data_IF_788491523785
#
_entry.id   IF_788491523785
#
_cell.length_a   1.000
_cell.length_b   1.000
_cell.length_c   1.000
_cell.angle_alpha   90.00
_cell.angle_beta   90.00
_cell.angle_gamma   90.00
#
_symmetry.space_group_name_H-M   'P 1'
#
loop_
_entity.id
_entity.type
_entity.pdbx_description
1 polymer ?
#
# COMPACT_ATOMS: atom_id res chain seq x y z
N UNK A 1 25.72 -7.36 17.73
CA UNK A 1 25.63 -6.04 17.14
C UNK A 1 26.83 -5.34 16.07
N UNK A 2 25.93 -5.62 15.38
CA UNK A 2 26.76 -5.44 13.86
C UNK A 2 26.60 -3.74 13.49
N UNK A 3 28.12 -3.62 12.93
CA UNK A 3 28.18 -2.15 12.11
C UNK A 3 27.38 -1.52 11.76
N UNK A 4 26.22 -0.86 12.51
CA UNK A 4 25.89 0.30 12.18
C UNK A 4 26.65 1.56 12.55
N UNK A 5 27.34 1.33 12.98
CA UNK A 5 28.74 2.54 13.62
C UNK A 5 29.10 3.37 12.48
N UNK A 6 29.31 2.37 11.22
CA UNK A 6 30.22 3.35 10.01
C UNK A 6 29.33 3.57 8.89
N UNK A 7 28.21 4.00 9.00
CA UNK A 7 27.78 4.13 7.34
C UNK A 7 27.58 5.95 7.61
N UNK A 8 28.20 6.70 7.04
CA UNK A 8 28.14 7.89 6.60
C UNK A 8 26.62 8.13 5.96
N UNK A 9 25.65 8.23 7.09
CA UNK A 9 24.74 8.73 6.56
C UNK A 9 24.60 10.37 5.70
N UNK A 10 25.03 11.03 5.90
CA UNK A 10 25.47 12.05 5.34
C UNK A 10 26.25 12.20 4.09
N UNK A 11 26.85 10.91 3.93
CA UNK A 11 27.22 10.49 2.13
C UNK A 11 25.88 10.38 1.31
N UNK A 12 25.02 9.68 1.87
CA UNK A 12 24.09 8.79 1.58
C UNK A 12 22.71 9.65 1.79
N UNK A 13 22.72 10.74 1.82
CA UNK A 13 21.39 11.83 1.98
C UNK A 13 21.90 13.24 1.71
N UNK A 14 22.37 13.61 0.50
CA UNK A 14 22.16 15.02 0.51
C UNK A 14 20.80 14.40 -0.23
N UNK A 15 19.34 15.23 0.44
CA UNK A 15 18.35 14.65 -0.20
C UNK A 15 18.30 15.79 -1.46
N UNK A 16 18.25 15.17 -2.32
CA UNK A 16 17.85 15.92 -3.42
C UNK A 16 16.88 16.44 -3.89
N UNK A 17 16.62 17.41 -4.48
CA UNK A 17 15.03 18.42 -4.44
C UNK A 17 14.12 17.65 -4.16
N UNK A 18 13.21 18.04 -3.42
CA UNK A 18 12.32 17.13 -3.03
C UNK A 18 11.25 16.88 -4.26
N UNK A 19 10.50 16.25 -4.32
CA UNK A 19 9.60 15.17 -5.72
C UNK A 19 8.47 15.70 -5.16
N UNK A 20 7.27 15.72 -5.60
CA UNK A 20 6.00 16.06 -4.97
C UNK A 20 5.47 14.57 -5.52
N UNK A 21 4.75 14.28 -4.29
CA UNK A 21 3.45 12.99 -4.43
C UNK A 21 2.44 13.64 -3.93
N UNK A 22 1.83 12.85 -4.93
CA UNK A 22 0.18 13.43 -4.54
C UNK A 22 -0.91 11.61 -4.21
N UNK A 23 -1.40 12.33 -3.27
CA UNK A 23 -2.39 11.39 -2.28
C UNK A 23 -4.01 11.63 -2.77
N UNK A 24 -4.48 10.87 -3.25
CA UNK A 24 -6.12 11.12 -3.85
C UNK A 24 -7.03 10.20 -3.03
N UNK A 25 -8.16 10.24 -3.04
CA UNK A 25 -9.45 9.65 -2.53
C UNK A 25 -10.65 10.51 -3.82
N UNK A 26 -10.84 9.36 -4.31
CA UNK A 26 -11.67 9.40 -5.61
C UNK A 26 -13.02 8.51 -4.76
N UNK A 27 -14.46 9.15 -4.53
CA UNK A 27 -15.97 8.69 -4.53
C UNK A 27 -16.57 8.61 -5.54
N UNK A 28 -17.17 7.60 -5.98
CA UNK A 28 -17.98 6.82 -6.75
C UNK A 28 -19.14 6.64 -6.51
N UNK A 29 -20.51 6.50 -7.21
CA UNK A 29 -21.21 5.52 -7.12
C UNK A 29 -21.96 4.88 -8.75
N UNK A 30 -21.82 3.47 -8.62
CA UNK A 30 -22.53 2.91 -10.07
C UNK A 30 -24.05 3.37 -9.80
N UNK A 31 -24.64 3.11 -10.81
CA UNK A 31 -25.90 3.52 -11.08
C UNK A 31 -26.43 2.16 -10.87
N UNK A 32 -25.81 1.01 -11.56
CA UNK A 32 -26.56 0.01 -10.98
C UNK A 32 -25.74 -1.31 -10.36
N UNK A 33 -26.38 -2.45 -9.66
CA UNK A 33 -25.68 -3.40 -9.39
C UNK A 33 -25.11 -4.04 -10.70
N UNK A 34 -23.75 -4.31 -10.17
CA UNK A 34 -22.82 -4.88 -10.74
C UNK A 34 -21.68 -5.87 -10.21
N UNK A 35 -21.14 -6.87 -10.86
CA UNK A 35 -20.06 -7.87 -10.42
C UNK A 35 -18.80 -7.86 -11.29
N UNK A 36 -18.24 -7.71 -10.19
CA UNK A 36 -16.55 -7.05 -10.23
C UNK A 36 -15.81 -8.30 -10.28
N UNK A 37 -14.38 -8.14 -10.99
CA UNK A 37 -13.29 -9.21 -10.86
C UNK A 37 -13.00 -9.36 -9.32
N UNK A 38 -12.63 -10.21 -8.90
CA UNK A 38 -12.47 -10.71 -7.35
C UNK A 38 -11.26 -9.73 -6.68
N UNK A 39 -10.70 -8.84 -7.67
CA UNK A 39 -9.73 -8.00 -6.85
C UNK A 39 -10.53 -6.84 -6.99
N UNK A 40 -10.55 -5.66 -7.01
CA UNK A 40 -11.34 -4.70 -6.89
C UNK A 40 -10.01 -3.78 -7.85
N UNK A 41 -9.21 -4.12 -7.48
CA UNK A 41 -8.01 -2.98 -7.73
C UNK A 41 -7.79 -2.88 -9.40
N UNK A 42 -8.30 -3.88 -9.96
CA UNK A 42 -8.43 -4.08 -11.69
C UNK A 42 -9.76 -2.99 -11.74
N UNK A 43 -10.13 -2.92 -11.14
CA UNK A 43 -11.76 -1.87 -11.67
C UNK A 43 -11.13 -0.27 -11.48
N UNK A 44 -10.21 -0.42 -10.44
CA UNK A 44 -10.03 0.89 -10.67
C UNK A 44 -9.09 1.46 -11.48
N UNK A 45 -8.19 0.43 -11.76
CA UNK A 45 -7.48 0.46 -13.07
C UNK A 45 -7.77 0.71 -14.50
N UNK A 46 -9.29 -0.03 -14.59
CA UNK A 46 -10.02 -0.42 -15.55
C UNK A 46 -10.51 1.61 -16.24
N UNK A 47 -11.19 1.90 -14.82
CA UNK A 47 -11.70 3.08 -14.42
C UNK A 47 -10.62 4.81 -15.05
N UNK A 48 -9.41 4.29 -14.60
CA UNK A 48 -8.12 5.58 -15.01
C UNK A 48 -8.16 5.06 -16.50
N UNK A 49 -7.94 4.13 -17.00
CA UNK A 49 -7.49 3.82 -18.45
C UNK A 49 -8.77 4.63 -19.35
N UNK A 50 -10.26 4.01 -18.76
CA UNK A 50 -11.07 4.67 -19.81
C UNK A 50 -11.16 6.27 -19.64
N UNK A 51 -10.76 6.46 -18.70
CA UNK A 51 -11.05 8.01 -18.31
C UNK A 51 -9.92 8.82 -18.83
N UNK A 52 -8.89 8.25 -19.28
CA UNK A 52 -7.63 8.94 -20.19
C UNK A 52 -6.98 7.52 -20.64
N UNK A 53 -6.54 6.98 -21.78
CA UNK A 53 -5.97 6.13 -21.99
C UNK A 53 -4.56 6.16 -22.28
N UNK A 54 -3.84 7.17 -22.52
CA UNK A 54 -3.01 7.35 -21.88
C UNK A 54 -2.45 6.76 -20.94
N UNK A 55 -2.77 6.91 -19.49
CA UNK A 55 -2.38 5.86 -19.05
C UNK A 55 -2.30 4.46 -18.95
N UNK A 56 -2.67 3.94 -20.18
CA UNK A 56 -2.28 2.24 -19.58
C UNK A 56 -0.87 2.13 -20.12
N UNK A 57 -0.20 2.85 -20.83
CA UNK A 57 0.89 2.67 -21.24
C UNK A 57 2.07 2.83 -19.54
N UNK A 58 1.63 4.02 -18.92
CA UNK A 58 2.00 3.78 -17.55
C UNK A 58 1.52 2.74 -16.71
N UNK A 59 0.66 1.97 -17.08
CA UNK A 59 0.00 0.96 -16.15
C UNK A 59 0.72 -0.47 -16.85
N UNK A 60 0.76 -0.54 -17.72
CA UNK A 60 0.48 -1.74 -18.71
C UNK A 60 2.73 -2.02 -18.83
N UNK A 61 2.88 -0.89 -19.45
CA UNK A 61 4.54 -0.90 -19.56
C UNK A 61 5.54 -1.35 -19.07
N UNK A 62 6.17 -2.87 -19.27
CA UNK A 62 7.42 -2.98 -18.50
C UNK A 62 8.50 -2.22 -18.58
N UNK A 63 8.61 -1.11 -19.27
CA UNK A 63 10.03 -0.06 -19.48
C UNK A 63 9.52 1.02 -18.38
N UNK A 64 8.44 1.14 -17.53
CA UNK A 64 8.02 2.19 -16.06
C UNK A 64 8.39 1.47 -14.89
N UNK A 65 9.57 1.69 -14.57
CA UNK A 65 10.03 0.85 -13.50
C UNK A 65 10.60 2.23 -12.66
N UNK A 66 10.19 2.27 -11.16
CA UNK A 66 9.05 2.12 -10.11
C UNK A 66 8.34 2.35 -10.93
N UNK A 67 6.59 1.94 -11.11
CA UNK A 67 5.61 2.78 -11.09
C UNK A 67 5.17 3.94 -10.60
N UNK A 68 4.73 4.86 -11.41
CA UNK A 68 4.58 6.13 -10.82
C UNK A 68 3.38 6.75 -9.80
N UNK A 69 2.87 5.50 -10.13
CA UNK A 69 1.20 5.67 -9.77
C UNK A 69 1.08 4.41 -8.90
N UNK A 70 0.24 4.24 -7.93
CA UNK A 70 -0.14 3.11 -7.09
C UNK A 70 -1.95 3.16 -6.86
N UNK A 71 -2.56 2.41 -7.10
CA UNK A 71 -4.43 2.61 -6.45
C UNK A 71 -4.58 1.44 -5.57
N UNK A 72 -5.64 1.81 -4.79
CA UNK A 72 -5.95 0.31 -3.74
C UNK A 72 -7.20 -0.01 -4.34
N UNK A 73 -7.31 -1.46 -3.84
CA UNK A 73 -8.45 -1.99 -4.13
C UNK A 73 -10.06 -1.17 -4.20
N UNK A 74 -10.81 -1.06 -4.46
CA UNK A 74 -12.18 -0.22 -4.03
C UNK A 74 -12.47 -0.97 -2.88
N UNK A 75 -12.86 0.43 -2.32
CA UNK A 75 -13.61 0.33 -0.64
C UNK A 75 -14.75 1.28 -0.60
N UNK A 76 -15.63 0.47 0.80
CA UNK A 76 -16.93 1.38 1.09
C UNK A 76 -16.76 1.59 2.75
N UNK A 77 -17.39 2.52 3.51
CA UNK A 77 -17.77 2.39 4.96
C UNK A 77 -19.13 1.92 5.18
N UNK A 78 -18.23 1.53 6.65
CA UNK A 78 -19.82 0.43 7.39
C UNK A 78 -19.50 0.85 8.82
N UNK A 79 -20.34 1.64 9.26
CA UNK A 79 -19.85 2.42 10.88
C UNK A 79 -18.70 2.82 11.32
N UNK A 80 -18.28 3.87 9.97
CA UNK A 80 -16.95 4.55 10.33
C UNK A 80 -15.54 3.21 10.05
N UNK A 81 -15.76 2.33 9.60
CA UNK A 81 -15.29 1.06 9.48
C UNK A 81 -14.55 1.40 7.87
N UNK A 82 -13.25 1.43 6.97
CA UNK A 82 -13.17 1.08 5.96
C UNK A 82 -12.55 -0.45 5.40
N UNK A 83 -13.83 -1.06 4.20
CA UNK A 83 -13.68 -2.10 3.63
C UNK A 83 -13.52 -2.06 2.19
N UNK A 84 -12.29 -2.90 1.92
CA UNK A 84 -11.66 -2.95 0.94
C UNK A 84 -12.11 -4.50 0.03
N UNK A 85 -12.27 -4.16 -1.56
CA UNK A 85 -13.41 -5.36 -1.72
C UNK A 85 -12.61 -6.17 -2.70
N UNK A 86 -11.65 -7.48 -2.02
CA UNK A 86 -11.41 -8.42 -2.83
C UNK A 86 -11.49 -9.43 -2.58
N UNK A 87 -11.20 -10.47 -2.98
CA UNK A 87 -11.89 -12.13 -2.52
C UNK A 87 -10.59 -12.87 -2.16
N UNK A 88 -10.58 -13.51 -1.39
CA UNK A 88 -10.06 -14.42 -0.85
C UNK A 88 -10.20 -15.68 -1.14
N UNK A 89 -9.16 -16.48 -1.83
CA UNK A 89 -9.21 -18.14 -1.70
C UNK A 89 -8.74 -19.14 -0.76
N UNK A 90 -9.99 -19.80 -0.17
CA UNK A 90 -9.43 -21.19 0.78
C UNK A 90 -8.57 -21.84 0.15
N UNK A 91 -7.36 -22.22 1.17
CA UNK A 91 -6.72 -23.45 0.43
C UNK A 91 -7.49 -24.38 1.12
N UNK A 92 -7.84 -25.22 0.16
CA UNK A 92 -8.34 -26.50 0.78
C UNK A 92 -7.93 -27.54 1.03
N UNK A 93 -7.44 -28.67 2.39
CA UNK A 93 -7.08 -29.47 2.65
C UNK A 93 -6.32 -30.22 1.27
N UNK A 94 -7.33 -30.37 0.58
CA UNK A 94 -7.30 -31.55 -0.75
C UNK A 94 -7.88 -30.73 -1.68
N UNK A 95 -6.85 -30.33 -2.53
CA UNK A 95 -6.81 -29.78 -4.06
C UNK A 95 -7.61 -28.93 -4.53
N UNK A 96 -9.59 -28.36 -4.15
CA UNK A 96 -9.96 -27.79 -4.97
C UNK A 96 -10.15 -26.01 -3.55
N UNK A 97 -10.10 -25.40 -4.46
CA UNK A 97 -9.85 -24.09 -4.02
C UNK A 97 -11.55 -23.27 -3.63
N UNK A 98 -12.36 -23.41 -2.40
CA UNK A 98 -13.09 -23.28 -1.83
C UNK A 98 -13.01 -21.48 -1.38
N UNK A 99 -13.99 -20.84 -1.51
CA UNK A 99 -13.98 -18.94 -1.81
C UNK A 99 -14.76 -19.00 -0.52
N UNK A 100 -14.34 -17.82 0.08
CA UNK A 100 -15.11 -17.24 1.22
C UNK A 100 -14.93 -15.56 1.34
N UNK A 101 -15.50 -15.12 1.60
CA UNK A 101 -15.54 -13.81 1.65
C UNK A 101 -15.22 -12.91 3.17
N UNK A 102 -13.77 -12.23 3.46
CA UNK A 102 -13.36 -11.37 4.13
C UNK A 102 -13.71 -10.22 3.74
N UNK A 103 -15.50 -10.22 4.32
CA UNK A 103 -16.08 -8.92 3.81
C UNK A 103 -17.91 -9.68 4.67
N UNK A 104 -18.20 -8.46 5.59
CA UNK A 104 -19.69 -9.36 6.56
C UNK A 104 -20.70 -9.54 4.94
N UNK A 105 -21.16 -10.86 5.55
CA UNK A 105 -22.31 -11.17 4.82
C UNK A 105 -23.13 -10.46 4.82
N UNK A 106 -23.38 -9.31 3.14
CA UNK A 106 -24.58 -8.42 2.91
C UNK A 106 -25.61 -9.53 2.29
N UNK A 107 -26.22 -9.76 3.13
CA UNK A 107 -28.07 -10.43 2.63
C UNK A 107 -28.71 -9.84 1.50
N UNK A 108 -28.10 -9.68 0.60
CA UNK A 108 -29.01 -9.56 -0.28
C UNK A 108 -29.88 -10.36 -1.12
N UNK A 109 -30.92 -9.82 -0.82
CA UNK A 109 -32.43 -10.52 -1.11
C UNK A 109 -31.67 -11.14 -2.59
N UNK A 110 -31.88 -12.06 -2.76
CA UNK A 110 -32.59 -13.02 -4.12
C UNK A 110 -31.26 -13.07 -5.37
N UNK A 111 -30.22 -13.18 -4.98
CA UNK A 111 -29.14 -14.22 -6.03
C UNK A 111 -28.44 -15.20 -4.97
N UNK A 112 -29.12 -16.28 -5.31
CA UNK A 112 -28.51 -17.44 -5.05
C UNK A 112 -27.49 -17.23 -5.13
N UNK A 113 -26.04 -17.49 -5.04
CA UNK A 113 -24.78 -17.22 -5.42
C UNK A 113 -24.75 -19.06 -5.63
N UNK A 114 -24.86 -19.20 -7.22
CA UNK A 114 -24.06 -20.64 -8.06
C UNK A 114 -22.61 -20.29 -7.65
N UNK A 115 -21.93 -21.30 -7.83
CA UNK A 115 -20.61 -21.06 -7.98
C UNK A 115 -19.61 -20.51 -9.12
N UNK A 116 -19.86 -19.09 -8.79
CA UNK A 116 -18.98 -18.10 -9.29
C UNK A 116 -17.48 -17.94 -9.37
N UNK A 117 -16.84 -18.47 -9.34
CA UNK A 117 -15.19 -18.02 -8.84
C UNK A 117 -14.82 -17.36 -9.33
N UNK A 118 -14.48 -16.02 -8.14
CA UNK A 118 -14.05 -15.00 -8.63
C UNK A 118 -14.81 -13.18 -8.92
N UNK A 119 -15.68 -13.16 -8.57
CA UNK A 119 -16.77 -12.48 -8.98
C UNK A 119 -16.76 -11.62 -7.00
N UNK A 120 -16.84 -10.00 -7.01
CA UNK A 120 -17.00 -9.42 -6.12
C UNK A 120 -18.36 -8.48 -6.47
N UNK A 121 -19.39 -8.08 -5.85
CA UNK A 121 -20.47 -7.48 -6.02
C UNK A 121 -20.29 -6.30 -5.48
N UNK A 122 -20.67 -5.08 -6.29
CA UNK A 122 -21.27 -3.53 -5.86
C UNK A 122 -22.64 -3.39 -6.20
N UNK A 123 -23.00 -2.96 -5.40
CA UNK A 123 -24.57 -2.28 -4.93
C UNK A 123 -24.67 -1.00 -5.94
N UNK A 124 -25.70 -0.82 -6.81
CA UNK A 124 -26.30 0.58 -7.11
C UNK A 124 -26.56 1.69 -6.01
N UNK A 125 -26.70 3.02 -6.68
CA UNK A 125 -26.69 3.69 -5.70
C UNK A 125 -25.76 3.86 -4.03
N UNK A 126 -25.13 2.74 -4.30
CA UNK A 126 -24.11 3.09 -2.49
C UNK A 126 -22.95 3.72 -3.24
N UNK A 127 -22.10 4.45 -2.60
CA UNK A 127 -20.95 5.46 -2.54
C UNK A 127 -19.72 4.18 -2.58
N UNK A 128 -19.01 4.07 -2.99
CA UNK A 128 -17.52 3.70 -2.69
C UNK A 128 -16.48 4.26 -3.02
N UNK A 129 -15.07 4.42 -2.49
CA UNK A 129 -14.10 5.09 -3.06
C UNK A 129 -12.86 4.22 -3.20
N UNK A 130 -11.64 4.88 -3.78
CA UNK A 130 -10.37 4.20 -3.84
C UNK A 130 -9.67 5.23 -3.88
N UNK A 131 -8.19 4.82 -3.42
CA UNK A 131 -7.28 5.76 -2.90
C UNK A 131 -6.59 5.46 -3.88
N UNK A 132 -5.87 6.65 -4.54
CA UNK A 132 -4.82 7.01 -5.58
C UNK A 132 -3.20 7.79 -5.13
N UNK A 133 -2.14 6.94 -4.85
CA UNK A 133 -0.79 7.38 -4.89
C UNK A 133 -0.10 7.77 -6.38
N UNK A 134 0.59 8.58 -6.32
CA UNK A 134 1.02 9.39 -8.10
C UNK A 134 2.36 10.03 -7.52
N UNK A 135 3.26 10.71 -8.49
CA UNK A 135 4.03 11.56 -8.12
C UNK A 135 3.81 12.25 -9.53
N UNK A 136 4.60 13.53 -9.32
CA UNK A 136 4.81 14.49 -10.22
C UNK A 136 4.78 14.03 -11.51
N UNK A 137 5.31 12.98 -12.08
CA UNK A 137 5.71 13.14 -13.59
C UNK A 137 4.62 12.47 -14.07
N UNK A 138 3.18 12.14 -13.27
CA UNK A 138 2.23 11.33 -14.22
C UNK A 138 0.85 12.26 -13.89
N UNK A 139 1.24 13.36 -12.72
CA UNK A 139 -0.02 14.48 -12.20
C UNK A 139 -0.99 14.90 -13.36
N UNK A 140 -0.39 14.83 -14.70
CA UNK A 140 -1.38 15.93 -15.57
C UNK A 140 -2.19 14.83 -16.08
N UNK A 141 -1.82 13.41 -16.58
CA UNK A 141 -2.31 12.44 -17.06
C UNK A 141 -3.48 11.61 -16.01
N UNK A 142 -3.16 11.67 -14.43
CA UNK A 142 -4.01 11.34 -13.35
C UNK A 142 -5.12 12.57 -13.47
N UNK A 143 -5.35 13.97 -12.96
CA UNK A 143 -5.73 15.34 -13.25
C UNK A 143 -6.89 14.81 -14.47
N UNK A 144 -6.28 14.99 -15.79
CA UNK A 144 -6.80 14.91 -16.96
C UNK A 144 -7.83 13.51 -16.74
N UNK A 145 -7.34 12.49 -16.01
CA UNK A 145 -8.46 11.03 -15.69
C UNK A 145 -9.56 11.72 -14.61
N UNK A 146 -9.46 12.23 -13.94
CA UNK A 146 -9.77 12.70 -12.84
C UNK A 146 -11.03 13.58 -13.67
N UNK A 147 -11.39 14.74 -14.84
CA UNK A 147 -12.12 15.62 -15.55
C UNK A 147 -13.04 14.44 -15.92
N UNK A 148 -12.61 13.44 -16.74
CA UNK A 148 -13.33 12.46 -17.35
C UNK A 148 -13.51 11.04 -17.05
N UNK A 149 -13.77 10.96 -15.36
CA UNK A 149 -14.11 9.86 -15.43
C UNK A 149 -15.61 9.67 -14.70
N UNK A 150 -16.60 10.94 -14.63
CA UNK A 150 -17.39 10.90 -14.60
C UNK A 150 -18.67 10.56 -15.75
N UNK A 151 -19.23 9.82 -14.98
CA UNK A 151 -20.45 9.11 -16.28
C UNK A 151 -19.51 8.00 -17.28
N UNK A 152 -18.03 7.55 -16.73
CA UNK A 152 -17.81 6.14 -17.57
C UNK A 152 -18.12 4.45 -17.62
N UNK A 153 -18.45 3.97 -18.20
CA UNK A 153 -18.74 2.59 -18.38
C UNK A 153 -17.96 1.97 -18.34
N UNK A 154 -18.07 0.76 -17.01
CA UNK A 154 -17.41 -0.38 -16.69
C UNK A 154 -18.34 -1.29 -15.66
N UNK A 155 -17.80 -2.87 -16.23
CA UNK A 155 -18.63 -3.91 -15.76
C UNK A 155 -19.83 -3.67 -15.45
N UNK A 156 -20.45 -3.49 -17.31
CA UNK A 156 -21.82 -3.06 -16.99
C UNK A 156 -22.97 -2.30 -16.18
N UNK A 157 -21.77 -1.48 -15.68
CA UNK A 157 -22.39 0.22 -14.74
C UNK A 157 -21.75 1.08 -15.35
N UNK A 158 -22.68 2.05 -15.18
CA UNK A 158 -22.06 3.42 -15.07
C UNK A 158 -22.04 4.08 -14.03
N UNK A 159 -20.33 4.52 -13.80
CA UNK A 159 -19.86 5.28 -12.62
C UNK A 159 -20.13 6.95 -12.54
N UNK A 160 -20.66 7.24 -11.45
CA UNK A 160 -20.61 9.14 -11.19
C UNK A 160 -19.58 8.92 -10.55
N UNK A 161 -18.98 10.13 -10.28
CA UNK A 161 -18.35 10.68 -9.61
C UNK A 161 -19.28 11.63 -8.35
N UNK A 162 -18.65 11.59 -7.47
CA UNK A 162 -18.94 12.16 -6.04
C UNK A 162 -18.22 13.33 -5.82
N UNK A 163 -16.83 13.18 -5.44
CA UNK A 163 -15.85 13.61 -4.80
C UNK A 163 -14.84 13.55 -5.28
N UNK A 164 -13.68 13.88 -4.92
CA UNK A 164 -12.36 13.78 -5.09
C UNK A 164 -11.40 14.61 -4.05
N UNK A 165 -10.68 14.22 -3.48
CA UNK A 165 -10.16 14.85 -2.30
C UNK A 165 -8.66 14.70 -2.64
N UNK A 166 -7.82 15.64 -2.99
CA UNK A 166 -5.80 15.69 -3.24
C UNK A 166 -5.21 16.51 -2.56
N UNK A 167 -4.49 15.46 -2.00
CA UNK A 167 -3.11 16.49 -1.38
C UNK A 167 -2.25 16.14 -1.88
N UNK A 168 -1.19 17.36 -1.84
CA UNK A 168 0.47 16.86 -2.32
C UNK A 168 1.49 16.99 -1.13
N UNK A 169 2.15 16.58 -0.99
CA UNK A 169 3.06 16.06 -0.31
C UNK A 169 4.59 16.31 -1.22
N UNK A 170 5.73 17.33 -0.76
CA UNK A 170 6.84 16.67 -1.31
C UNK A 170 7.81 16.04 -0.49
N UNK A 171 8.27 15.37 -1.08
CA UNK A 171 9.16 14.08 -0.50
C UNK A 171 10.15 13.20 -1.18
N UNK A 172 11.46 13.77 -0.64
CA UNK A 172 11.64 13.63 1.14
C UNK A 172 11.78 14.91 1.49
N UNK A 173 11.21 15.12 2.80
CA UNK A 173 10.40 16.59 3.52
C UNK A 173 11.10 16.58 4.48
N UNK A 174 11.77 18.17 5.35
CA UNK A 174 11.87 18.23 6.70
C UNK A 174 10.67 18.08 7.78
N UNK A 175 9.53 18.37 6.91
CA UNK A 175 8.39 17.98 7.44
C UNK A 175 7.50 16.64 6.95
N UNK A 176 7.99 15.41 6.91
CA UNK A 176 7.15 14.11 6.62
C UNK A 176 6.03 14.14 7.38
N UNK A 177 5.14 13.32 6.55
CA UNK A 177 3.61 13.20 7.37
C UNK A 177 3.67 12.40 8.78
N UNK A 178 4.87 11.41 8.52
CA UNK A 178 4.89 10.61 9.71
C UNK A 178 5.70 11.51 10.72
N UNK A 179 5.42 11.27 12.17
CA UNK A 179 6.65 11.93 12.92
C UNK A 179 6.65 10.94 14.10
N UNK A 180 7.98 10.46 14.22
CA UNK A 180 8.51 9.54 15.52
C UNK A 180 8.96 9.98 16.78
N UNK A 181 8.61 11.22 17.23
CA UNK A 181 9.14 11.57 18.26
C UNK A 181 8.01 10.98 19.51
N UNK A 182 8.65 10.51 20.61
CA UNK A 182 8.02 9.67 21.13
C UNK A 182 6.99 8.92 20.86
N UNK A 183 8.03 7.97 19.70
CA UNK A 183 6.73 6.80 19.14
C UNK A 183 7.30 5.37 19.96
N UNK A 184 6.87 4.46 20.64
CA UNK A 184 7.86 3.06 20.80
C UNK A 184 7.48 2.22 19.68
N UNK A 185 6.55 2.19 19.71
CA UNK A 185 5.94 1.24 18.32
C UNK A 185 4.99 2.03 17.02
N UNK A 186 4.99 1.20 15.57
CA UNK A 186 4.70 1.92 14.42
C UNK A 186 4.10 0.42 14.02
N UNK A 187 2.88 0.87 14.16
CA UNK A 187 1.98 -0.35 13.25
C UNK A 187 1.61 -0.07 11.45
N UNK A 188 1.67 -0.99 10.90
CA UNK A 188 1.54 -1.03 9.65
C UNK A 188 0.47 -1.85 9.44
N UNK A 189 -1.08 -1.67 8.85
CA UNK A 189 -2.00 -2.57 8.90
C UNK A 189 -2.03 -2.78 7.02
N UNK A 190 -1.85 -4.04 6.94
CA UNK A 190 -2.38 -4.08 5.22
C UNK A 190 -3.62 -3.77 4.93
N UNK A 191 -4.01 -3.32 3.82
CA UNK A 191 -5.11 -2.99 3.61
C UNK A 191 -5.59 -3.47 2.65
N UNK A 192 -4.58 -3.83 1.15
CA UNK A 192 -4.70 -5.19 0.77
C UNK A 192 -3.49 -6.03 0.88
N UNK A 193 -3.74 -6.79 0.18
CA UNK A 193 -2.50 -8.08 -0.23
C UNK A 193 -1.51 -7.66 -0.22
N UNK A 194 -0.25 -7.59 0.59
CA UNK A 194 0.48 -7.23 0.31
C UNK A 194 1.75 -7.91 -0.31
N UNK A 195 2.71 -8.26 -1.24
CA UNK A 195 3.48 -9.06 -2.06
C UNK A 195 5.26 -8.14 -2.14
N UNK A 196 5.84 -8.88 -1.03
CA UNK A 196 6.87 -8.75 -0.83
C UNK A 196 7.89 -9.49 -1.83
N UNK A 197 8.74 -8.60 -2.47
CA UNK A 197 9.96 -9.36 -3.27
C UNK A 197 10.82 -9.12 -2.61
N UNK A 198 11.76 -10.50 -2.93
CA UNK A 198 13.36 -10.50 -1.80
C UNK A 198 14.29 -9.71 -2.89
N UNK A 199 14.64 -8.16 -2.00
CA UNK A 199 15.69 -7.20 -2.70
C UNK A 199 17.02 -8.17 -2.86
N UNK A 200 17.18 -8.78 -2.32
CA UNK A 200 18.71 -9.49 -2.34
C UNK A 200 19.08 -10.67 -3.58
N UNK A 201 17.51 -10.80 -4.36
CA UNK A 201 17.51 -11.89 -5.23
C UNK A 201 17.01 -11.27 -6.32
N UNK A 202 18.16 -11.67 -7.59
CA UNK A 202 17.55 -11.48 -8.86
C UNK A 202 16.60 -11.50 -9.59
N UNK A 203 15.96 -13.23 -9.29
CA UNK A 203 14.84 -13.75 -9.45
C UNK A 203 13.31 -12.74 -8.68
N UNK A 204 12.21 -12.87 -8.89
CA UNK A 204 11.57 -12.69 -8.78
C UNK A 204 10.26 -12.85 -7.30
N UNK A 205 11.54 -13.70 -6.47
CA UNK A 205 11.17 -14.48 -5.40
C UNK A 205 10.22 -13.78 -4.05
N UNK A 206 8.90 -14.20 -4.13
CA UNK A 206 8.49 -13.67 -3.22
C UNK A 206 8.84 -14.09 -1.58
N UNK A 207 8.93 -12.78 -0.44
CA UNK A 207 8.55 -13.11 0.87
C UNK A 207 7.53 -13.20 1.78
N UNK A 208 7.51 -14.03 2.52
CA UNK A 208 6.31 -14.11 3.77
C UNK A 208 6.56 -13.51 4.64
N UNK A 209 8.04 -13.06 5.13
CA UNK A 209 8.24 -12.35 6.74
C UNK A 209 8.96 -11.02 6.18
N UNK A 210 7.29 -9.95 6.61
CA UNK A 210 7.75 -8.55 6.56
C UNK A 210 8.73 -8.12 7.57
N UNK A 211 9.85 -7.99 7.06
CA UNK A 211 10.82 -7.50 7.93
C UNK A 211 10.79 -5.76 6.97
N UNK A 212 11.48 -4.94 8.06
CA UNK A 212 11.02 -3.64 7.36
C UNK A 212 11.98 -3.29 6.15
N UNK A 213 13.16 -3.48 5.97
CA UNK A 213 13.71 -3.30 4.89
C UNK A 213 13.16 -3.82 3.63
N UNK A 214 12.74 -5.23 3.82
CA UNK A 214 11.92 -5.95 2.64
C UNK A 214 10.58 -5.08 2.46
N UNK A 215 10.01 -4.85 3.55
CA UNK A 215 8.84 -3.93 3.01
C UNK A 215 8.52 -2.92 2.42
N UNK A 216 9.82 -1.92 3.03
CA UNK A 216 9.41 -0.84 2.58
C UNK A 216 11.10 -0.80 1.57
N UNK A 217 11.65 -2.15 1.17
CA UNK A 217 12.32 -1.83 0.07
C UNK A 217 12.53 -0.84 -0.96
N UNK A 218 11.25 -0.62 -1.82
CA UNK A 218 10.75 0.13 -2.99
C UNK A 218 10.76 1.88 -2.12
N UNK A 219 10.06 1.79 -1.22
CA UNK A 219 9.83 3.63 -0.49
C UNK A 219 11.38 3.88 -0.36
N UNK A 220 12.03 2.94 -0.05
CA UNK A 220 13.58 3.40 0.49
C UNK A 220 14.53 4.32 -0.67
N UNK A 221 14.26 2.99 -1.92
CA UNK A 221 14.81 3.38 -3.27
C UNK A 221 14.24 4.47 -3.76
N UNK A 222 13.00 4.74 -3.44
CA UNK A 222 12.12 5.94 -4.48
C UNK A 222 12.78 7.18 -3.40
N UNK A 223 12.92 7.07 -2.36
CA UNK A 223 13.17 8.22 -1.11
C UNK A 223 14.48 8.35 -1.58
N UNK A 224 15.52 7.76 -1.72
CA UNK A 224 16.76 7.79 -1.61
C UNK A 224 17.27 8.03 -2.99
N UNK A 225 16.23 7.96 -4.22
CA UNK A 225 16.87 8.00 -5.48
C UNK A 225 18.05 7.20 -6.08
N UNK A 226 17.61 5.91 -5.47
CA UNK A 226 18.76 5.00 -5.50
C UNK A 226 18.27 3.75 -6.14
N UNK A 227 19.19 3.29 -7.44
CA UNK A 227 19.14 1.79 -7.83
C UNK A 227 19.65 0.78 -7.46
N UNK A 228 18.98 -0.49 -7.11
CA UNK A 228 19.07 -1.78 -6.32
C UNK A 228 20.14 -2.43 -6.14
N UNK A 229 20.80 -1.81 -7.62
CA UNK A 229 22.45 -2.57 -7.86
C UNK A 229 23.46 -1.66 -7.10
N UNK A 230 22.84 -0.70 -6.53
CA UNK A 230 23.92 -0.30 -5.36
C UNK A 230 24.33 -0.70 -4.22
N UNK A 231 25.58 -0.43 -3.77
CA UNK A 231 26.18 -0.70 -2.19
C UNK A 231 25.23 -0.17 -1.27
N UNK A 232 25.13 1.68 -1.29
CA UNK A 232 24.40 2.18 -0.53
C UNK A 232 23.12 1.73 -0.67
N UNK A 233 22.37 1.75 -1.74
CA UNK A 233 20.93 1.36 -1.23
C UNK A 233 20.93 -0.03 -0.36
N UNK A 234 21.82 -0.78 0.21
CA UNK A 234 21.61 -2.18 0.50
C UNK A 234 22.03 -1.66 2.14
N UNK A 235 22.90 -0.86 2.44
CA UNK A 235 23.07 -0.09 3.51
C UNK A 235 21.91 0.55 4.15
N UNK A 236 21.26 1.33 3.56
CA UNK A 236 19.47 1.78 3.35
C UNK A 236 18.92 1.03 3.98
N UNK A 237 18.54 -0.08 3.36
CA UNK A 237 17.52 -1.66 3.80
C UNK A 237 18.09 -1.74 4.78
N UNK A 238 19.34 -2.12 5.29
CA UNK A 238 19.39 -3.16 6.55
C UNK A 238 19.54 -1.59 7.87
N UNK A 239 20.13 -0.16 7.59
CA UNK A 239 19.69 0.75 8.39
C UNK A 239 18.06 0.89 8.78
N UNK A 240 16.70 0.95 7.82
CA UNK A 240 15.64 0.48 8.62
C UNK A 240 15.10 -0.38 8.90
N UNK A 241 15.79 -1.68 8.66
CA UNK A 241 15.65 -3.20 9.49
C UNK A 241 16.12 -2.83 10.98
N UNK A 242 17.37 -2.31 11.22
CA UNK A 242 18.26 -1.97 12.15
C UNK A 242 16.68 -0.92 13.03
N UNK A 243 16.69 -0.07 12.61
CA UNK A 243 15.26 0.81 13.68
C UNK A 243 14.25 0.62 13.45
N UNK A 244 13.70 -0.05 12.86
CA UNK A 244 12.29 -0.72 12.51
C UNK A 244 12.01 -2.35 12.91
N UNK A 245 12.34 -2.58 14.45
CA UNK A 245 12.09 -4.34 14.55
C UNK A 245 11.25 -5.00 14.43
N UNK A 246 11.12 -5.82 13.88
CA UNK A 246 10.04 -6.42 14.51
C UNK A 246 9.42 -6.96 15.88
N UNK A 247 8.07 -7.02 16.37
CA UNK A 247 7.77 -7.09 17.81
C UNK A 247 7.27 -8.42 17.54
N UNK A 248 7.27 -9.21 18.78
CA UNK A 248 6.82 -10.57 18.65
C UNK A 248 5.47 -11.44 18.19
N UNK A 249 5.16 -12.42 17.89
CA UNK A 249 4.09 -12.84 17.19
C UNK A 249 3.76 -12.70 15.68
N UNK A 250 4.30 -12.62 15.15
CA UNK A 250 4.57 -12.22 13.55
C UNK A 250 3.05 -12.93 13.02
N UNK A 251 2.75 -14.58 13.50
CA UNK A 251 2.24 -15.70 13.30
C UNK A 251 1.04 -15.18 13.67
N UNK A 252 0.65 -14.88 14.54
CA UNK A 252 -0.61 -13.99 14.99
C UNK A 252 -1.41 -12.91 14.57
N UNK A 253 -0.93 -12.23 13.90
CA UNK A 253 -0.65 -10.79 12.96
C UNK A 253 -0.71 -10.59 11.55
N UNK A 254 0.10 -11.71 11.07
CA UNK A 254 0.45 -11.33 9.72
C UNK A 254 -0.03 -12.70 9.35
N UNK A 255 -0.90 -13.00 8.18
CA UNK A 255 -1.65 -14.20 7.46
C UNK A 255 -1.00 -14.08 6.25
N UNK A 256 -0.62 -15.46 5.60
CA UNK A 256 -0.24 -15.62 4.14
C UNK A 256 -1.74 -15.64 3.37
N UNK A 257 -2.52 -15.59 2.86
CA UNK A 257 -3.26 -15.84 2.28
C UNK A 257 -3.17 -15.52 0.63
N UNK A 258 -4.17 -16.60 -0.26
CA UNK A 258 -4.60 -16.07 -1.47
C UNK A 258 -5.64 -15.49 -1.69
N UNK A 259 -5.00 -14.65 -3.22
CA UNK A 259 -6.36 -14.16 -4.05
C UNK A 259 -6.36 -14.36 -5.79
N UNK A 260 -7.16 -13.74 -6.16
CA UNK A 260 -7.59 -14.49 -7.19
C UNK A 260 -6.96 -12.70 -7.91
N UNK A 261 -6.49 -13.06 -9.12
CA UNK A 261 -5.95 -12.04 -9.77
C UNK A 261 -5.69 -12.64 -11.17
N UNK A 262 -6.30 -11.97 -12.26
CA UNK A 262 -6.40 -12.46 -13.90
C UNK A 262 -6.72 -13.97 -13.63
N UNK A 263 -7.57 -14.87 -12.85
CA UNK A 263 -7.83 -16.17 -12.35
C UNK A 263 -6.74 -16.53 -12.07
N UNK A 264 -5.66 -16.31 -11.88
CA UNK A 264 -4.66 -16.78 -10.96
C UNK A 264 -4.76 -16.36 -9.36
N UNK A 265 -4.46 -17.75 -8.58
CA UNK A 265 -4.39 -17.70 -6.84
C UNK A 265 -3.13 -17.02 -6.69
N UNK A 266 -2.66 -15.93 -6.28
CA UNK A 266 -1.35 -15.14 -5.96
C UNK A 266 -1.30 -15.19 -4.77
N UNK A 267 -0.30 -15.57 -4.19
CA UNK A 267 0.02 -15.46 -2.47
C UNK A 267 0.17 -14.25 -2.22
N UNK A 268 -0.04 -13.65 -0.79
CA UNK A 268 0.16 -12.52 -0.36
C UNK A 268 0.06 -12.49 0.77
N UNK A 269 0.65 -10.97 1.87
CA UNK A 269 0.30 -11.03 3.02
C UNK A 269 -0.76 -10.24 3.59
N UNK A 270 -1.47 -10.07 5.06
CA UNK A 270 -2.74 -9.55 5.18
C UNK A 270 -2.40 -9.05 6.35
N UNK A 271 -3.44 -8.82 7.27
CA UNK A 271 -3.10 -7.95 8.77
C UNK A 271 -2.53 -6.89 9.26
N UNK A 272 -1.56 -7.04 10.27
CA UNK A 272 -1.18 -6.14 10.39
C UNK A 272 0.61 -6.66 11.10
N UNK A 273 1.40 -5.83 10.90
CA UNK A 273 2.95 -5.95 11.53
C UNK A 273 3.10 -4.51 12.27
N UNK A 274 3.80 -4.94 13.50
CA UNK A 274 3.92 -4.41 14.51
C UNK A 274 5.87 -4.08 14.32
N UNK A 275 6.39 -2.68 14.22
CA UNK A 275 7.87 -2.27 14.31
C UNK A 275 7.92 -1.62 15.77
N UNK A 276 8.75 -1.73 16.74
CA UNK A 276 9.50 -1.01 18.05
C UNK A 276 10.41 -0.37 17.28
N UNK A 277 10.30 0.74 17.56
CA UNK A 277 11.47 1.97 17.59
C UNK A 277 12.76 1.94 18.21
N UNK A 278 13.74 1.60 17.45
CA UNK A 278 15.02 1.84 18.14
C UNK A 278 15.47 2.83 18.29
N UNK A 279 15.21 3.51 19.21
CA UNK A 279 15.72 5.03 19.62
C UNK A 279 17.14 5.22 19.97
N UNK A 280 17.96 3.87 20.70
CA UNK A 280 19.36 4.33 20.67
C UNK A 280 19.88 3.77 19.52
N UNK A 281 19.73 3.60 18.37
CA UNK A 281 19.97 4.31 16.90
C UNK A 281 19.96 5.08 16.09
N UNK A 282 18.67 5.71 16.52
CA UNK A 282 18.44 6.98 15.85
C UNK A 282 18.66 8.46 16.62
N UNK A 283 18.72 8.50 17.89
CA UNK A 283 19.57 9.31 18.57
C UNK A 283 20.89 9.77 18.57
N UNK A 284 21.45 8.47 17.61
CA UNK A 284 22.91 8.78 17.36
C UNK A 284 22.58 9.81 15.50
N UNK A 285 22.24 9.79 15.35
CA UNK A 285 22.07 10.56 13.74
C UNK A 285 20.23 11.10 13.93
N UNK A 286 20.62 12.03 13.31
CA UNK A 286 18.73 12.93 13.19
C UNK A 286 18.68 12.94 11.99
N UNK A 287 19.61 12.33 10.67
CA UNK A 287 19.36 12.29 9.43
C UNK A 287 18.45 10.92 9.09
N UNK A 288 18.80 9.69 10.05
CA UNK A 288 18.45 8.21 10.14
C UNK A 288 16.81 8.56 10.96
N UNK A 289 16.49 9.25 11.26
CA UNK A 289 15.17 9.43 12.01
C UNK A 289 14.16 10.26 10.73
N UNK A 290 15.07 11.24 10.23
CA UNK A 290 14.26 12.20 9.22
C UNK A 290 13.78 10.91 7.86
N UNK A 291 15.19 9.89 7.46
CA UNK A 291 15.40 9.06 6.47
C UNK A 291 14.01 7.80 7.02
N UNK A 292 13.86 7.46 8.15
CA UNK A 292 12.81 6.50 8.39
C UNK A 292 11.52 7.45 8.46
N UNK A 293 11.03 8.83 9.09
CA UNK A 293 9.90 9.30 8.45
C UNK A 293 9.25 9.39 7.31
N UNK A 294 10.41 9.80 6.24
CA UNK A 294 10.21 10.15 5.01
C UNK A 294 9.90 8.20 3.74
N UNK A 295 10.39 7.38 4.42
CA UNK A 295 10.15 6.14 3.91
C UNK A 295 8.84 5.99 4.44
N UNK A 296 8.20 5.88 5.88
CA UNK A 296 6.69 5.94 6.16
C UNK A 296 5.86 6.50 5.62
N UNK A 297 6.27 7.92 5.76
CA UNK A 297 5.08 9.08 4.74
C UNK A 297 4.54 8.53 3.48
N UNK A 298 6.01 7.90 2.53
CA UNK A 298 5.70 7.55 1.09
C UNK A 298 5.03 6.30 1.51
N UNK A 299 5.24 5.22 2.17
CA UNK A 299 4.55 4.58 2.19
C UNK A 299 2.76 4.27 2.42
N UNK A 300 2.59 5.60 3.22
CA UNK A 300 1.32 5.87 3.18
C UNK A 300 0.43 6.42 1.66
N UNK A 301 1.33 7.33 0.91
CA UNK A 301 1.18 7.38 0.01
C UNK A 301 0.98 6.58 -1.37
N UNK A 302 2.24 5.98 -1.92
CA UNK A 302 2.59 4.93 -2.32
C UNK A 302 2.69 3.65 -2.28
N UNK A 303 2.27 2.93 -1.23
CA UNK A 303 1.85 1.82 -1.03
C UNK A 303 3.31 1.16 -0.59
N UNK A 304 3.66 0.02 -0.56
CA UNK A 304 4.89 -1.17 0.02
C UNK A 304 4.82 -2.03 -0.63
N UNK A 305 5.88 -2.94 -1.11
CA UNK A 305 6.07 -4.24 -1.59
C UNK A 305 5.47 -3.98 -3.58
N UNK A 306 5.36 -4.98 -3.95
CA UNK A 306 5.08 -5.18 -5.39
C UNK A 306 3.54 -5.07 -6.03
N UNK A 307 3.69 -4.30 -7.39
CA UNK A 307 2.16 -4.66 -8.02
C UNK A 307 1.53 -3.26 -7.33
N UNK A 308 1.48 -2.42 -6.88
CA UNK A 308 0.98 -1.42 -6.26
C UNK A 308 -0.10 -0.48 -7.40
N UNK A 309 0.92 -0.41 -8.08
CA UNK A 309 -0.29 0.03 -9.83
C UNK A 309 -1.58 -1.10 -9.65
N UNK A 310 -1.77 -2.07 -9.78
CA UNK A 310 -2.70 -3.29 -9.28
C UNK A 310 -3.43 -3.02 -8.13
N UNK A 311 -3.45 -2.04 -7.37
CA UNK A 311 -3.89 -2.71 -6.01
C UNK A 311 -3.43 -2.96 -4.70
N UNK A 312 -2.48 -3.65 -5.01
CA UNK A 312 -1.44 -4.27 -4.01
C UNK A 312 -0.67 -3.27 -2.72
N UNK A 313 -0.47 -3.71 -1.87
CA UNK A 313 0.01 -3.30 -0.97
C UNK A 313 -0.42 -1.80 -0.34
N UNK A 314 -1.84 -2.06 -0.29
CA UNK A 314 -2.08 -0.65 0.38
C UNK A 314 -2.36 -0.34 1.92
N UNK A 315 -1.78 0.01 2.32
CA UNK A 315 -1.30 0.29 3.93
C UNK A 315 -1.97 1.66 4.61
N UNK A 316 -1.82 1.35 6.42
CA UNK A 316 -2.16 1.95 6.71
C UNK A 316 -1.08 2.53 8.01
N UNK A 317 -0.46 3.26 8.09
CA UNK A 317 0.56 3.65 9.42
C UNK A 317 -0.33 4.06 10.38
N UNK A 318 0.61 3.27 11.95
CA UNK A 318 -0.33 4.10 13.48
C UNK A 318 0.86 4.07 13.90
N UNK A 319 0.76 5.36 14.61
CA UNK A 319 1.88 5.55 15.72
C UNK A 319 1.31 5.08 17.41
N UNK A 320 1.91 4.05 17.80
CA UNK A 320 1.69 3.88 19.49
C UNK A 320 3.12 4.45 20.46
N UNK A 321 2.22 5.34 21.58
CA UNK A 321 3.23 5.55 22.81
C UNK A 321 2.78 4.69 23.67
N UNK A 322 3.78 4.50 24.83
CA UNK A 322 3.15 3.81 25.73
C UNK A 322 3.02 4.85 27.03
N UNK A 323 1.74 4.76 27.45
CA UNK A 323 1.34 6.02 28.18
C UNK A 323 2.39 5.60 29.84
N UNK A 324 3.14 4.18 29.47
CA UNK A 324 3.62 3.69 30.90
C UNK A 324 4.68 5.24 31.24
N UNK A 325 5.81 5.66 30.29
CA UNK A 325 6.94 6.40 30.50
C UNK A 325 6.26 7.74 31.35
N UNK A 326 5.02 8.06 31.73
CA UNK A 326 5.00 9.61 32.23
C UNK A 326 5.24 9.57 33.93
N UNK A 327 4.95 8.37 34.34
CA UNK A 327 5.23 7.99 35.82
C UNK A 327 6.56 8.07 36.38
N UNK A 328 7.84 8.50 35.35
CA UNK A 328 8.84 8.26 36.40
C UNK A 328 9.52 9.43 36.70
N UNK A 329 9.06 11.07 36.09
CA UNK A 329 9.56 12.01 36.43
C UNK A 329 9.17 13.06 37.28
N UNK A 330 8.23 12.81 37.92
CA UNK A 330 7.94 13.20 39.40
C UNK A 330 8.23 12.07 40.53
N UNK A 331 9.62 12.42 41.10
CA UNK A 331 9.84 11.70 42.29
C UNK A 331 11.52 12.32 42.87
#
# INVERSE_FOLDING_TARGET
MVLVASIDVSRVLPFSAPKEYYFARVFLIPENDALLPSFSGKVVKTLLIKSNPRLEYVFESSEVKPKPIRCSPLGYRVRGKQIYLWKRVKSGSDGEASSSFSGINVSSGGLKAGDSDGIVGVTGGREYFFILGFDETVKHLVFEAFMNIDGVIAYNTRWKLTRIEVNCYPLPSMKPLVKLDGVDSVKVEFRSPVNIVDPYKPSRFRRFLPLAGFLFSYNIGEIARMDRDKREYWDLVNIVSAVLQETHNLWDTVKRVYYLYDGKAIPGLTGYIKYYVAWETLEKNSNLKLLVENVLSHAIIMGVGAGRANGFGHVTVKLEKNISSVKHSRS
#
